data_IF_022293375569
#
_entry.id   IF_022293375569
#
_cell.length_a   1.000
_cell.length_b   1.000
_cell.length_c   1.000
_cell.angle_alpha   90.00
_cell.angle_beta   90.00
_cell.angle_gamma   90.00
#
_symmetry.space_group_name_H-M   'P 1'
#
loop_
_entity.id
_entity.type
_entity.pdbx_description
1 polymer ?
#
# COMPACT_ATOMS: atom_id res chain seq x y z
N UNK A 1 -48.94 -37.87 -13.71
CA UNK A 1 -48.68 -36.17 -13.79
C UNK A 1 -47.65 -36.50 -13.34
N UNK A 2 -46.30 -36.44 -13.43
CA UNK A 2 -44.99 -36.01 -12.49
C UNK A 2 -44.75 -34.81 -12.56
N UNK A 3 -44.73 -34.04 -11.60
CA UNK A 3 -44.30 -32.94 -11.71
C UNK A 3 -43.01 -32.51 -11.27
N UNK A 4 -41.84 -32.43 -12.56
CA UNK A 4 -40.41 -32.59 -12.25
C UNK A 4 -40.05 -31.22 -11.59
N UNK A 5 -39.64 -31.41 -10.76
CA UNK A 5 -39.34 -29.75 -9.71
C UNK A 5 -37.53 -29.86 -10.43
N UNK A 6 -37.68 -28.98 -11.33
CA UNK A 6 -36.01 -28.81 -11.45
C UNK A 6 -35.36 -27.93 -10.28
N UNK A 7 -34.72 -28.07 -9.25
CA UNK A 7 -33.82 -27.17 -8.79
C UNK A 7 -32.74 -26.78 -9.25
N UNK A 8 -32.69 -25.76 -9.59
CA UNK A 8 -31.86 -24.94 -10.18
C UNK A 8 -30.60 -24.26 -8.94
N UNK A 9 -29.73 -25.33 -8.78
CA UNK A 9 -28.47 -24.94 -8.12
C UNK A 9 -27.86 -23.79 -8.44
N UNK A 10 -27.93 -22.69 -7.56
CA UNK A 10 -27.55 -21.47 -7.93
C UNK A 10 -26.27 -21.23 -7.49
N UNK A 11 -25.27 -22.15 -7.49
CA UNK A 11 -23.50 -21.69 -7.22
C UNK A 11 -23.46 -20.53 -7.17
N UNK A 12 -23.56 -19.87 -5.57
CA UNK A 12 -22.82 -18.67 -5.94
C UNK A 12 -20.97 -19.01 -5.75
N UNK A 13 -20.51 -18.89 -6.72
CA UNK A 13 -19.06 -19.12 -7.00
C UNK A 13 -18.86 -17.72 -6.43
N UNK A 14 -18.77 -17.35 -5.18
CA UNK A 14 -17.83 -16.61 -4.70
C UNK A 14 -16.06 -16.34 -5.54
N UNK A 15 -16.34 -15.85 -6.18
CA UNK A 15 -14.67 -15.53 -6.89
C UNK A 15 -13.99 -14.69 -5.75
N UNK A 16 -12.83 -15.01 -4.91
CA UNK A 16 -11.87 -14.60 -4.43
C UNK A 16 -10.95 -13.80 -5.39
N UNK A 17 -11.45 -12.48 -5.69
CA UNK A 17 -10.41 -12.20 -6.31
C UNK A 17 -9.30 -11.61 -5.69
N UNK A 18 -8.39 -12.59 -5.37
CA UNK A 18 -7.09 -12.14 -4.98
C UNK A 18 -6.15 -11.16 -5.47
N UNK A 19 -5.74 -9.94 -5.57
CA UNK A 19 -5.46 -9.16 -5.95
C UNK A 19 -4.09 -9.47 -6.78
N UNK A 20 -4.13 -10.63 -7.44
CA UNK A 20 -2.51 -10.60 -8.75
C UNK A 20 -2.96 -9.50 -9.70
N UNK A 21 -3.38 -8.18 -9.11
CA UNK A 21 -3.59 -6.95 -10.49
C UNK A 21 -2.08 -6.83 -10.42
N UNK A 22 -2.07 -6.39 -11.70
CA UNK A 22 -0.47 -5.55 -12.61
C UNK A 22 -0.06 -4.87 -11.83
N UNK A 23 1.21 -4.93 -11.73
CA UNK A 23 1.85 -3.46 -11.26
C UNK A 23 2.26 -2.58 -12.18
N UNK A 24 1.75 -1.20 -11.71
CA UNK A 24 2.20 -0.03 -13.13
C UNK A 24 3.76 0.14 -12.62
N UNK A 25 3.90 0.34 -11.52
CA UNK A 25 4.93 0.68 -11.25
C UNK A 25 5.56 -0.33 -10.58
N UNK A 26 7.14 -0.80 -10.82
CA UNK A 26 8.07 -1.59 -9.54
C UNK A 26 8.52 -1.03 -9.42
N UNK A 27 8.78 -0.44 -8.47
CA UNK A 27 10.14 0.40 -7.89
C UNK A 27 11.40 -0.50 -7.57
N UNK A 28 11.06 -2.18 -7.29
CA UNK A 28 12.29 -2.98 -7.16
C UNK A 28 12.98 -2.84 -8.29
N UNK A 29 12.56 -2.82 -9.45
CA UNK A 29 13.32 -2.58 -11.02
C UNK A 29 14.70 -1.49 -10.78
N UNK A 30 14.01 -0.36 -10.03
CA UNK A 30 14.58 0.08 -10.30
C UNK A 30 16.24 0.53 -9.61
N UNK A 31 17.13 1.16 -10.00
CA UNK A 31 18.51 1.63 -8.57
C UNK A 31 18.00 2.39 -8.31
N UNK A 32 18.52 2.62 -6.22
CA UNK A 32 18.40 3.24 -5.47
C UNK A 32 18.54 4.36 -5.71
N UNK A 33 18.98 5.48 -6.45
CA UNK A 33 18.73 6.58 -7.28
C UNK A 33 17.52 7.09 -7.89
N UNK A 34 17.18 5.90 -8.39
CA UNK A 34 16.02 5.96 -9.39
C UNK A 34 14.90 6.14 -8.76
N UNK A 35 14.81 5.06 -7.41
CA UNK A 35 13.80 4.59 -6.61
C UNK A 35 13.59 6.05 -5.70
N UNK A 36 14.55 6.71 -5.37
CA UNK A 36 14.24 8.16 -4.49
C UNK A 36 13.79 9.00 -5.54
N UNK A 37 14.45 9.19 -6.86
CA UNK A 37 13.91 10.30 -7.74
C UNK A 37 12.59 9.98 -7.74
N UNK A 38 12.12 8.72 -8.20
CA UNK A 38 10.58 8.54 -8.19
C UNK A 38 9.63 8.78 -7.03
N UNK A 39 9.82 8.02 -6.13
CA UNK A 39 8.75 8.41 -5.21
C UNK A 39 9.17 9.74 -4.80
N UNK A 40 10.37 10.53 -4.86
CA UNK A 40 9.99 12.33 -4.92
C UNK A 40 9.18 12.50 -5.85
N UNK A 41 8.94 12.66 -7.09
CA UNK A 41 8.04 13.05 -8.26
C UNK A 41 6.68 12.45 -7.81
N UNK A 42 6.46 11.24 -7.01
CA UNK A 42 4.61 11.06 -6.33
C UNK A 42 4.78 11.65 -5.18
N UNK A 43 5.75 11.93 -4.41
CA UNK A 43 5.09 13.52 -3.48
C UNK A 43 4.76 14.47 -3.75
N UNK A 44 5.73 15.08 -4.80
CA UNK A 44 5.57 16.51 -5.34
C UNK A 44 4.34 16.87 -6.45
N UNK A 45 4.23 15.39 -7.39
CA UNK A 45 3.32 15.71 -8.62
C UNK A 45 2.39 14.38 -8.52
N UNK A 46 1.51 14.07 -7.13
CA UNK A 46 0.54 12.62 -7.31
C UNK A 46 -0.44 12.29 -8.17
N UNK A 47 -1.01 13.79 -8.44
CA UNK A 47 -1.89 13.28 -8.95
C UNK A 47 -1.82 12.89 -10.89
N UNK A 48 -0.68 12.33 -10.76
CA UNK A 48 0.32 11.76 -12.34
C UNK A 48 0.17 10.05 -12.12
N UNK A 49 0.02 9.61 -10.37
CA UNK A 49 -0.03 8.28 -10.28
C UNK A 49 -1.33 7.84 -9.41
N UNK A 50 -2.22 8.54 -8.90
CA UNK A 50 -3.67 8.10 -8.42
C UNK A 50 -4.13 7.10 -9.52
N UNK A 51 -4.34 5.81 -8.41
CA UNK A 51 -5.08 4.77 -9.17
C UNK A 51 -3.90 3.81 -9.85
N UNK A 52 -2.66 4.31 -9.70
CA UNK A 52 -1.32 3.07 -10.04
C UNK A 52 -1.23 2.38 -8.74
N UNK A 53 -1.00 0.69 -9.59
CA UNK A 53 -0.85 -0.29 -8.61
C UNK A 53 0.58 -0.10 -8.73
N UNK A 54 1.62 0.03 -7.33
CA UNK A 54 2.97 0.27 -7.03
C UNK A 54 3.26 -1.09 -6.56
N UNK A 55 4.54 -1.35 -6.56
CA UNK A 55 5.00 -2.03 -5.50
C UNK A 55 6.66 -1.80 -5.28
N UNK A 56 6.86 -1.68 -4.02
CA UNK A 56 8.14 -1.26 -3.54
C UNK A 56 8.85 -2.13 -2.11
N UNK A 57 10.06 -1.69 -2.07
CA UNK A 57 10.68 -1.98 -1.27
C UNK A 57 11.20 -0.87 -0.31
N UNK A 58 11.44 -0.93 1.04
CA UNK A 58 11.99 0.37 1.98
C UNK A 58 12.05 -0.48 3.40
N UNK A 59 12.35 0.38 4.48
CA UNK A 59 12.03 0.43 6.10
C UNK A 59 10.54 0.48 6.84
N UNK A 60 10.12 -0.53 7.85
CA UNK A 60 9.00 -0.31 8.06
C UNK A 60 9.24 0.86 8.92
N UNK A 61 8.21 2.39 9.17
CA UNK A 61 8.26 2.68 10.11
C UNK A 61 6.62 3.31 10.20
N UNK A 62 6.26 3.28 12.13
CA UNK A 62 5.13 4.03 12.44
C UNK A 62 5.26 4.78 12.99
N UNK A 63 4.26 5.60 13.60
CA UNK A 63 3.88 7.09 13.64
C UNK A 63 3.24 6.97 14.78
N UNK A 64 2.75 7.22 15.72
CA UNK A 64 1.09 7.57 16.62
C UNK A 64 0.82 8.97 16.79
N UNK A 65 -0.25 9.75 16.18
CA UNK A 65 -0.59 10.81 16.13
C UNK A 65 -1.53 11.13 17.34
N UNK A 66 -1.28 12.04 18.53
CA UNK A 66 -2.08 11.86 19.76
C UNK A 66 -2.95 13.14 19.19
N UNK A 67 -3.40 13.68 18.37
CA UNK A 67 -4.41 14.86 18.21
C UNK A 67 -5.21 13.94 17.58
N UNK A 68 -5.35 12.96 16.67
CA UNK A 68 -6.07 12.46 16.24
C UNK A 68 -6.23 10.89 16.95
N UNK A 69 -5.77 10.36 17.76
CA UNK A 69 -5.21 9.06 18.55
C UNK A 69 -5.31 7.91 17.29
N UNK A 70 -4.44 8.17 16.15
CA UNK A 70 -3.99 7.09 15.15
C UNK A 70 -2.81 7.06 14.79
N UNK A 71 -2.61 5.28 14.35
CA UNK A 71 -0.96 5.16 14.23
C UNK A 71 -1.25 5.22 12.69
N UNK A 72 -0.09 5.45 12.07
CA UNK A 72 0.25 5.44 10.72
C UNK A 72 1.46 5.35 10.46
N UNK A 73 1.14 4.08 9.56
CA UNK A 73 2.37 2.98 8.56
C UNK A 73 2.55 3.84 7.48
N UNK A 74 4.65 3.62 7.61
CA UNK A 74 5.14 4.08 6.10
C UNK A 74 6.35 3.10 5.57
N UNK A 75 6.11 3.01 4.29
CA UNK A 75 7.28 2.60 3.87
C UNK A 75 8.60 3.49 3.57
N UNK A 76 9.43 3.49 3.90
CA UNK A 76 10.89 4.60 4.07
C UNK A 76 11.66 4.32 2.89
N UNK A 77 12.62 5.31 2.45
CA UNK A 77 13.36 4.73 1.19
C UNK A 77 14.55 6.14 1.60
N UNK A 78 15.78 5.65 1.59
CA UNK A 78 16.91 6.63 1.84
C UNK A 78 17.56 6.87 0.53
N UNK A 79 18.07 8.60 0.19
CA UNK A 79 18.66 8.47 -0.97
C UNK A 79 20.05 7.48 -1.14
N UNK A 80 20.93 7.76 -2.25
CA UNK A 80 22.07 6.78 -2.20
C UNK A 80 23.29 7.76 -1.27
N UNK A 81 23.13 8.32 -0.82
CA UNK A 81 23.75 9.02 0.39
C UNK A 81 23.38 8.62 2.10
N UNK A 82 22.36 8.48 2.05
CA UNK A 82 21.48 8.02 3.41
C UNK A 82 21.55 9.74 4.00
N UNK A 83 21.35 10.29 3.45
CA UNK A 83 21.62 12.06 4.11
C UNK A 83 19.87 12.26 4.07
N UNK A 84 19.19 11.51 3.28
CA UNK A 84 17.52 12.07 3.18
C UNK A 84 16.89 11.10 2.90
N UNK A 85 15.93 11.03 3.48
CA UNK A 85 14.52 9.94 3.48
C UNK A 85 13.63 10.17 2.74
N UNK A 86 12.58 9.46 2.11
CA UNK A 86 11.28 10.06 1.35
C UNK A 86 10.84 8.80 2.20
N UNK A 87 9.08 8.81 2.23
CA UNK A 87 8.25 7.50 2.85
C UNK A 87 7.15 8.19 1.74
N UNK A 88 6.40 6.69 2.06
CA UNK A 88 5.20 6.72 1.78
C UNK A 88 4.27 6.10 2.67
N UNK A 89 3.30 6.75 3.14
CA UNK A 89 2.20 6.01 4.10
C UNK A 89 1.46 5.07 3.50
N UNK A 90 0.85 3.89 3.78
CA UNK A 90 0.02 2.62 3.69
C UNK A 90 -0.50 2.33 4.40
N UNK A 91 -1.75 1.87 4.41
CA UNK A 91 -3.07 1.34 4.63
C UNK A 91 -3.42 -0.50 3.98
N UNK A 92 -3.09 -1.02 5.19
CA UNK A 92 -3.71 -2.89 4.69
C UNK A 92 -5.10 -2.94 4.08
N UNK A 93 -5.22 -3.88 3.41
CA UNK A 93 -6.74 -4.19 2.64
C UNK A 93 -7.29 -4.96 3.88
N UNK A 94 -6.12 -5.66 4.65
CA UNK A 94 -6.95 -6.42 5.79
C UNK A 94 -5.66 -5.97 7.08
N UNK A 95 -6.85 -5.50 8.13
CA UNK A 95 -6.48 -4.75 9.05
C UNK A 95 -5.79 -5.80 9.96
N UNK A 96 -4.27 -5.07 10.50
CA UNK A 96 -3.78 -6.56 11.53
C UNK A 96 -3.58 -5.70 12.58
N UNK A 97 -3.43 -6.61 13.86
CA UNK A 97 -3.14 -6.34 15.22
C UNK A 97 -1.86 -5.77 15.20
N UNK A 98 -1.59 -4.60 15.89
CA UNK A 98 -0.66 -3.91 16.23
C UNK A 98 -0.26 -3.92 17.68
N UNK A 99 1.08 -3.94 18.36
CA UNK A 99 1.77 -4.69 17.40
C UNK A 99 2.34 -6.20 16.92
N UNK A 100 1.30 -6.79 17.12
CA UNK A 100 1.85 -8.02 17.33
C UNK A 100 1.90 -9.06 15.59
N UNK A 101 0.81 -8.23 14.86
CA UNK A 101 1.29 -8.77 13.38
C UNK A 101 1.86 -7.86 12.70
N UNK A 102 2.34 -6.76 12.92
CA UNK A 102 3.20 -6.13 12.14
C UNK A 102 4.81 -6.27 11.92
N UNK A 103 5.81 -5.71 10.89
CA UNK A 103 6.64 -6.22 10.94
C UNK A 103 7.01 -5.35 12.25
N UNK A 104 8.41 -5.76 12.86
CA UNK A 104 9.69 -4.62 14.24
C UNK A 104 9.91 -3.69 13.06
N UNK A 105 10.05 -2.15 13.86
CA UNK A 105 10.22 -1.19 13.47
C UNK A 105 11.71 -0.80 12.69
N UNK A 106 12.07 -0.66 11.51
CA UNK A 106 13.14 -0.51 11.04
C UNK A 106 13.48 -2.01 10.35
N UNK A 107 12.49 -2.87 9.96
CA UNK A 107 12.42 -3.88 9.27
C UNK A 107 12.49 -3.98 7.83
N UNK A 108 12.85 -4.40 7.07
CA UNK A 108 12.70 -4.15 5.60
C UNK A 108 11.44 -4.84 5.50
N UNK A 109 10.87 -4.36 4.94
CA UNK A 109 9.07 -4.37 3.73
C UNK A 109 8.85 -4.37 2.61
N UNK A 110 8.51 -5.22 1.78
CA UNK A 110 8.07 -5.36 0.53
C UNK A 110 6.33 -4.50 0.74
N UNK A 111 5.58 -4.01 -0.03
CA UNK A 111 4.63 -3.60 0.01
C UNK A 111 4.22 -3.44 -1.80
N UNK A 112 2.72 -3.75 -1.89
CA UNK A 112 1.99 -3.60 -2.83
C UNK A 112 0.57 -2.94 -3.29
N UNK A 113 0.29 -2.19 -3.73
CA UNK A 113 -0.55 -1.64 -2.72
C UNK A 113 -1.07 -0.72 -4.19
N UNK A 114 -2.15 0.46 -4.29
CA UNK A 114 -2.80 1.18 -5.09
C UNK A 114 -2.57 2.63 -4.46
N UNK A 115 -1.74 3.52 -5.41
CA UNK A 115 -1.74 5.09 -4.87
C UNK A 115 -2.82 6.03 -5.20
N UNK A 116 -2.88 6.58 -4.04
CA UNK A 116 -3.69 7.19 -3.66
C UNK A 116 -3.42 8.96 -3.09
N UNK A 117 -4.16 9.92 -2.66
CA UNK A 117 -3.72 11.56 -2.19
C UNK A 117 -4.73 11.27 -1.25
N UNK A 118 -4.62 11.35 -0.41
CA UNK A 118 -6.06 11.84 0.88
C UNK A 118 -5.25 13.54 1.35
N UNK A 119 -6.79 14.25 0.92
CA UNK A 119 -7.52 15.29 1.15
C UNK A 119 -7.84 15.78 2.24
N UNK A 120 -7.53 16.43 3.24
CA UNK A 120 -8.00 16.64 4.85
C UNK A 120 -8.76 17.94 4.59
N UNK A 121 -10.11 18.29 5.35
CA UNK A 121 -10.10 19.53 5.09
C UNK A 121 -9.82 20.41 5.94
N UNK A 122 -9.07 20.25 7.12
CA UNK A 122 -7.99 21.04 7.76
C UNK A 122 -6.51 20.63 7.92
N UNK A 123 -5.93 19.60 7.22
CA UNK A 123 -5.01 19.43 7.52
C UNK A 123 -4.01 19.36 6.23
N UNK A 124 -2.49 18.53 6.04
CA UNK A 124 -1.68 18.53 5.51
C UNK A 124 -2.26 17.16 4.16
N UNK A 125 -2.38 17.93 3.24
CA UNK A 125 -2.71 16.32 2.04
C UNK A 125 -1.37 15.32 2.15
N UNK A 126 -1.57 14.26 1.85
CA UNK A 126 -0.65 13.01 1.90
C UNK A 126 -0.76 12.31 0.88
N UNK A 127 0.36 11.52 0.54
CA UNK A 127 0.14 10.36 -0.80
C UNK A 127 0.05 9.32 0.27
N UNK A 128 -0.54 8.64 -0.42
CA UNK A 128 -0.99 6.82 0.22
C UNK A 128 -0.78 6.08 -0.22
N UNK A 129 -0.36 4.49 -0.19
CA UNK A 129 -0.59 3.73 -0.45
C UNK A 129 -1.74 3.10 -0.05
N UNK A 130 -2.89 2.97 -0.55
CA UNK A 130 -4.08 1.86 -0.15
C UNK A 130 -4.38 0.84 -0.51
N UNK A 131 -4.98 -0.40 0.11
CA UNK A 131 -5.48 -1.49 -0.29
C UNK A 131 -3.71 -2.24 -0.30
N UNK A 132 -3.27 -1.80 0.55
CA UNK A 132 -1.16 -2.13 0.15
C UNK A 132 -1.48 -3.83 1.04
N UNK A 133 -0.73 -4.45 0.84
CA UNK A 133 -0.15 -5.94 1.01
C UNK A 133 1.13 -6.04 1.12
N UNK A 134 1.39 -6.55 2.25
CA UNK A 134 2.98 -7.33 2.16
C UNK A 134 3.26 -8.54 1.44
N UNK A 135 4.51 -7.95 0.68
CA UNK A 135 5.09 -9.15 -0.04
C UNK A 135 5.90 -10.47 0.48
N UNK A 136 5.36 -11.34 0.71
CA UNK A 136 6.42 -12.41 1.59
C UNK A 136 7.30 -12.93 0.76
N UNK A 137 8.59 -12.95 0.92
CA UNK A 137 9.95 -13.91 0.54
C UNK A 137 9.53 -15.43 0.57
#
# INVERSE_FOLDING_TARGET
>A
MQKVIVAVLLALTFSFAGGTGKVDIDLMRMSGTMVYAQVYQMVTEPEKYVGKRIRMKGVFSSYYDNEVKQRFFGCVISDALACCSQGLAFELSKPLTYPDEYPEEGAEIVIVGEFTYVKEEDGADYPLIRKAEFVMR
#
